data_IF_759390939412
#
_entry.id   IF_759390939412
#
_cell.length_a   1.000
_cell.length_b   1.000
_cell.length_c   1.000
_cell.angle_alpha   90.00
_cell.angle_beta   90.00
_cell.angle_gamma   90.00
#
_symmetry.space_group_name_H-M   'P 1'
#
loop_
_entity.id
_entity.type
_entity.pdbx_description
1 polymer ?
#
# COMPACT_ATOMS: atom_id res chain seq x y z
N UNK A 1 4.71 -10.00 -21.23
CA UNK A 1 6.18 -9.85 -20.44
C UNK A 1 5.53 -9.82 -19.07
N UNK A 2 5.83 -10.61 -18.36
CA UNK A 2 5.13 -10.73 -16.78
C UNK A 2 5.76 -9.18 -15.95
N UNK A 3 5.15 -9.07 -14.81
CA UNK A 3 4.91 -8.03 -13.67
C UNK A 3 6.04 -8.47 -12.71
N UNK A 4 6.93 -7.92 -11.84
CA UNK A 4 7.35 -8.67 -10.54
C UNK A 4 6.19 -8.72 -9.28
N UNK A 5 5.80 -9.78 -9.27
CA UNK A 5 4.86 -10.44 -8.23
C UNK A 5 5.41 -10.77 -7.10
N UNK A 6 5.31 -10.43 -6.01
CA UNK A 6 5.66 -10.58 -4.60
C UNK A 6 4.14 -10.92 -3.54
N UNK A 7 4.49 -12.43 -2.78
CA UNK A 7 3.18 -13.13 -2.11
C UNK A 7 3.53 -12.87 -1.11
N UNK A 8 2.52 -12.34 -0.24
CA UNK A 8 2.61 -11.93 1.27
C UNK A 8 1.77 -12.39 2.07
N UNK A 9 1.97 -12.23 3.75
CA UNK A 9 1.00 -12.86 4.10
C UNK A 9 -0.91 -12.93 3.93
N UNK A 10 -0.87 -11.54 3.36
CA UNK A 10 -2.36 -10.70 3.89
C UNK A 10 -3.09 -11.13 2.04
N UNK A 11 -1.84 -11.49 1.36
CA UNK A 11 -2.71 -11.36 -0.58
C UNK A 11 -0.95 -11.35 -1.01
N UNK A 12 -0.85 -10.26 -1.79
CA UNK A 12 -0.16 -9.86 -2.97
C UNK A 12 0.37 -8.21 -3.26
N UNK A 13 1.04 -8.45 -4.05
CA UNK A 13 1.55 -6.93 -4.67
C UNK A 13 2.47 -7.24 -5.94
N UNK A 14 2.08 -6.26 -7.24
CA UNK A 14 2.64 -6.64 -8.62
C UNK A 14 3.21 -5.26 -8.70
N UNK A 15 4.63 -5.43 -8.61
CA UNK A 15 5.52 -3.78 -9.68
C UNK A 15 4.88 -3.78 -10.99
N UNK A 16 3.58 -2.98 -11.43
CA UNK A 16 3.91 -2.12 -12.59
C UNK A 16 4.43 -1.50 -13.42
N UNK A 17 5.45 -0.43 -12.58
CA UNK A 17 6.09 0.22 -12.91
C UNK A 17 7.16 1.33 -12.31
N UNK A 18 8.37 1.21 -12.90
CA UNK A 18 9.40 1.60 -11.07
C UNK A 18 10.32 2.31 -12.29
N UNK A 19 10.57 3.88 -11.83
CA UNK A 19 11.88 4.12 -12.52
C UNK A 19 12.43 4.78 -11.50
N UNK A 20 13.91 4.96 -11.44
CA UNK A 20 14.38 6.33 -11.07
C UNK A 20 14.95 7.59 -11.89
N UNK A 21 15.07 8.84 -10.99
CA UNK A 21 15.61 9.52 -11.64
C UNK A 21 16.81 10.24 -11.13
N UNK A 22 17.95 10.31 -11.56
CA UNK A 22 19.60 10.80 -11.27
C UNK A 22 19.24 12.13 -10.98
N UNK A 23 18.70 12.67 -11.61
CA UNK A 23 18.65 14.49 -11.97
C UNK A 23 18.46 14.67 -10.30
N UNK A 24 18.80 15.75 -9.89
CA UNK A 24 18.60 16.49 -8.86
C UNK A 24 17.48 17.37 -8.23
N UNK A 25 16.89 16.84 -7.49
CA UNK A 25 15.46 17.50 -7.12
C UNK A 25 14.13 17.00 -8.01
N UNK A 26 14.78 15.43 -8.53
CA UNK A 26 13.81 14.74 -9.00
C UNK A 26 13.30 13.34 -7.82
N UNK A 27 12.43 12.60 -7.92
CA UNK A 27 12.39 11.45 -7.18
C UNK A 27 11.96 10.60 -7.80
N UNK A 28 11.91 9.32 -7.12
CA UNK A 28 11.56 7.79 -7.65
C UNK A 28 10.71 7.55 -7.51
N UNK A 29 9.82 6.35 -8.66
CA UNK A 29 8.28 6.55 -8.80
C UNK A 29 8.31 4.81 -9.04
N UNK A 30 7.30 4.62 -7.92
CA UNK A 30 7.02 3.05 -8.29
C UNK A 30 5.32 2.79 -8.36
N UNK A 31 4.48 1.96 -9.20
CA UNK A 31 3.50 1.85 -9.16
C UNK A 31 3.51 0.35 -9.05
N UNK A 32 2.51 0.35 -7.84
CA UNK A 32 1.97 -1.30 -7.41
C UNK A 32 0.67 -1.56 -7.50
N UNK A 33 0.18 -2.63 -8.05
CA UNK A 33 -0.97 -3.52 -7.96
C UNK A 33 -1.13 -4.11 -6.63
N UNK A 34 -2.25 -3.69 -5.50
CA UNK A 34 -1.81 -4.69 -4.31
C UNK A 34 -3.48 -5.22 -3.88
N UNK A 35 -3.18 -6.74 -3.97
CA UNK A 35 -4.10 -7.53 -4.00
C UNK A 35 -4.66 -8.57 -2.13
N UNK A 36 -5.19 -7.89 -1.32
CA UNK A 36 -5.69 -8.08 -0.15
C UNK A 36 -6.60 -9.34 -0.14
N UNK A 37 -6.58 -10.05 0.36
CA UNK A 37 -7.44 -11.34 0.42
C UNK A 37 -8.15 -10.97 1.59
N UNK A 38 -9.63 -11.79 1.18
CA UNK A 38 -10.74 -11.82 2.09
C UNK A 38 -10.26 -11.80 3.47
N UNK A 39 -10.96 -11.05 4.53
CA UNK A 39 -10.85 -10.94 6.07
C UNK A 39 -9.28 -10.34 6.31
N UNK A 40 -8.30 -10.16 4.83
CA UNK A 40 -7.23 -10.03 5.67
C UNK A 40 -6.40 -8.38 5.81
N UNK A 41 -5.48 -7.86 6.58
CA UNK A 41 -5.51 -6.06 5.89
C UNK A 41 -3.57 -6.38 6.46
N UNK A 42 -2.92 -5.28 5.80
CA UNK A 42 -1.53 -4.82 5.95
C UNK A 42 -1.10 -4.52 7.36
N UNK A 43 0.41 -4.64 7.57
CA UNK A 43 0.79 -4.32 9.04
C UNK A 43 0.10 -2.86 9.23
N UNK A 44 0.12 -2.10 10.46
CA UNK A 44 0.17 -0.61 10.41
C UNK A 44 1.51 -0.24 10.59
N UNK A 45 1.61 0.80 9.61
CA UNK A 45 3.44 1.02 9.38
C UNK A 45 3.29 2.25 9.18
N UNK A 46 4.61 2.65 8.65
CA UNK A 46 4.73 4.42 8.23
C UNK A 46 6.04 3.98 7.49
N UNK A 47 6.23 5.28 6.30
CA UNK A 47 7.78 5.06 5.96
C UNK A 47 7.99 6.85 6.11
N UNK A 48 9.70 6.60 6.12
CA UNK A 48 10.22 7.94 5.65
C UNK A 48 10.55 8.66 5.26
N UNK A 49 10.36 8.10 3.78
CA UNK A 49 11.27 8.20 2.85
C UNK A 49 10.31 8.92 1.18
N UNK A 50 8.73 8.46 1.48
CA UNK A 50 8.23 8.40 0.24
C UNK A 50 6.69 8.84 0.85
N UNK A 51 6.15 9.31 -0.17
CA UNK A 51 4.46 9.40 -0.02
C UNK A 51 3.86 8.39 -1.00
N UNK A 52 2.73 7.69 -0.34
CA UNK A 52 1.88 7.29 -1.42
C UNK A 52 0.12 7.77 -1.51
N UNK A 53 -0.38 7.47 -3.11
CA UNK A 53 -1.22 7.73 -3.21
C UNK A 53 -2.00 6.29 -3.40
N UNK A 54 -3.22 6.16 -3.03
CA UNK A 54 -3.93 4.61 -3.25
C UNK A 54 -5.35 4.80 -3.69
N UNK A 55 -5.37 4.05 -4.78
CA UNK A 55 -6.73 4.35 -5.38
C UNK A 55 -7.72 3.32 -5.85
N UNK A 56 -8.47 2.90 -5.46
CA UNK A 56 -9.34 1.70 -5.26
C UNK A 56 -10.36 1.36 -6.10
N UNK A 57 -9.89 -0.08 -6.66
CA UNK A 57 -10.11 -0.56 -8.17
C UNK A 57 -11.40 -1.72 -7.95
N UNK A 58 -11.04 -2.63 -6.66
CA UNK A 58 -11.99 -3.60 -6.35
C UNK A 58 -12.34 -3.41 -4.94
N UNK A 59 -13.63 -3.81 -4.98
CA UNK A 59 -14.16 -4.43 -3.22
C UNK A 59 -13.81 -3.51 -2.67
N UNK A 60 -14.80 -3.71 -1.44
CA UNK A 60 -14.78 -2.64 -0.28
C UNK A 60 -14.08 -3.03 1.28
N UNK A 61 -13.54 -1.94 1.42
CA UNK A 61 -12.75 -2.13 3.17
C UNK A 61 -12.47 -0.68 4.21
N UNK A 62 -11.26 -1.29 4.32
CA UNK A 62 -11.36 0.64 5.69
C UNK A 62 -9.96 0.65 5.28
N UNK A 63 -9.45 1.69 5.64
CA UNK A 63 -7.95 2.35 5.64
C UNK A 63 -8.02 3.14 6.96
N UNK A 64 -7.12 2.68 8.12
CA UNK A 64 -6.46 3.27 9.13
C UNK A 64 -5.94 4.47 8.69
N UNK A 65 -5.86 5.76 8.99
CA UNK A 65 -4.70 6.71 8.89
C UNK A 65 -4.51 7.71 9.69
N UNK A 66 -3.64 7.34 10.99
CA UNK A 66 -3.18 8.14 11.92
C UNK A 66 -4.25 7.95 13.15
N UNK A 67 -4.80 6.48 12.88
CA UNK A 67 -6.15 6.51 13.83
C UNK A 67 -6.76 6.57 13.87
N UNK A 68 -7.28 7.56 12.46
CA UNK A 68 -8.22 7.42 12.03
C UNK A 68 -8.93 6.35 11.04
N UNK A 69 -10.54 5.93 11.01
CA UNK A 69 -10.84 5.02 9.89
C UNK A 69 -11.20 5.21 8.77
N UNK A 70 -11.29 4.90 7.43
CA UNK A 70 -11.39 5.46 5.99
C UNK A 70 -12.34 4.27 5.81
N UNK A 71 -13.20 4.89 4.96
CA UNK A 71 -14.43 3.46 4.31
C UNK A 71 -13.93 3.66 3.04
N UNK A 72 -13.61 2.33 2.34
CA UNK A 72 -12.82 2.71 1.02
C UNK A 72 -14.06 1.45 0.03
N UNK A 73 -14.35 2.09 -1.23
CA UNK A 73 -14.92 1.43 -1.69
C UNK A 73 -14.08 1.56 -3.52
N UNK A 74 -14.79 0.99 -4.76
CA UNK A 74 -14.19 1.55 -6.08
C UNK A 74 -14.62 3.22 -6.01
N UNK A 75 -13.12 3.41 -6.79
CA UNK A 75 -12.87 4.62 -6.83
C UNK A 75 -12.40 5.78 -6.03
N UNK A 76 -12.89 4.85 -4.86
CA UNK A 76 -11.88 5.91 -3.07
C UNK A 76 -10.38 6.07 -3.72
N UNK A 77 -9.82 7.25 -3.26
CA UNK A 77 -8.40 7.11 -3.02
C UNK A 77 -7.97 8.11 -1.61
N UNK A 78 -7.01 8.02 -1.12
CA UNK A 78 -6.58 8.12 0.27
C UNK A 78 -4.76 8.46 -0.31
N UNK A 79 -4.65 9.74 0.64
CA UNK A 79 -2.95 10.36 0.12
C UNK A 79 -2.21 9.85 1.43
N UNK A 80 -1.16 9.10 1.38
CA UNK A 80 -0.39 9.26 2.80
C UNK A 80 1.04 9.61 2.35
N UNK A 81 1.09 10.54 3.54
CA UNK A 81 2.19 11.24 3.40
C UNK A 81 3.68 10.54 4.10
N UNK A 82 4.55 11.07 3.97
CA UNK A 82 5.84 10.65 4.71
C UNK A 82 5.37 10.56 6.36
N UNK A 83 5.53 9.61 7.05
CA UNK A 83 5.09 9.23 8.60
C UNK A 83 4.04 9.05 9.02
N UNK A 84 2.90 9.33 8.00
CA UNK A 84 1.61 8.53 8.18
C UNK A 84 1.45 7.32 8.70
N UNK A 85 1.17 6.85 9.87
CA UNK A 85 0.71 5.65 9.94
C UNK A 85 -0.57 5.01 9.33
N UNK A 86 -0.72 3.69 8.21
CA UNK A 86 -1.42 3.33 7.79
C UNK A 86 -1.67 1.82 7.79
N UNK A 87 -3.03 1.63 7.09
CA UNK A 87 -3.27 0.47 7.05
C UNK A 87 -4.31 0.03 5.81
N UNK A 88 -4.28 -0.73 5.12
CA UNK A 88 -5.34 -1.26 4.26
C UNK A 88 -6.18 -1.96 4.95
N UNK A 89 -7.58 -2.39 5.27
CA UNK A 89 -8.01 -3.89 5.84
C UNK A 89 -9.49 -3.73 4.50
N UNK A 90 -9.44 -5.31 4.40
CA UNK A 90 -10.05 -6.19 3.84
C UNK A 90 -11.49 -6.59 4.54
N UNK A 91 -12.70 -5.71 4.25
CA UNK A 91 -13.89 -6.37 5.47
C UNK A 91 -14.45 -7.40 5.22
N UNK A 92 -14.56 -7.66 3.50
CA UNK A 92 -15.20 -8.88 3.16
C UNK A 92 -14.58 -10.16 3.45
N UNK A 93 -15.56 -11.08 3.54
CA UNK A 93 -15.51 -12.60 3.62
C UNK A 93 -15.50 -13.18 2.29
N UNK A 94 -15.81 -12.86 1.34
CA UNK A 94 -15.62 -13.03 -0.48
C UNK A 94 -15.19 -12.72 -1.12
N UNK A 95 -14.94 -11.27 -1.15
CA UNK A 95 -14.11 -10.35 -2.41
C UNK A 95 -12.71 -9.91 -1.75
N UNK A 96 -11.43 -9.88 -2.53
CA UNK A 96 -10.39 -9.15 -2.83
C UNK A 96 -10.60 -7.41 -3.35
N UNK A 97 -9.68 -7.32 -2.10
CA UNK A 97 -9.43 -5.62 -1.97
C UNK A 97 -8.73 -5.08 -3.31
N UNK A 98 -9.11 -4.50 -3.96
CA UNK A 98 -7.43 -4.18 -5.18
C UNK A 98 -7.25 -2.73 -4.98
N UNK A 99 -6.17 -2.40 -4.57
CA UNK A 99 -6.19 -0.80 -4.88
C UNK A 99 -4.80 -1.07 -5.88
N UNK A 100 -4.53 0.21 -6.21
CA UNK A 100 -3.67 0.96 -7.06
C UNK A 100 -2.47 1.83 -6.03
N UNK A 101 -1.24 1.75 -5.86
CA UNK A 101 -0.62 2.27 -4.98
C UNK A 101 0.69 3.23 -6.07
N UNK A 102 1.01 4.55 -5.85
CA UNK A 102 1.67 5.00 -6.58
C UNK A 102 2.48 5.38 -5.41
N UNK A 103 3.83 5.61 -5.88
CA UNK A 103 4.82 6.08 -4.55
C UNK A 103 6.07 6.64 -5.15
N UNK A 104 6.26 8.01 -4.82
CA UNK A 104 6.73 9.49 -4.84
C UNK A 104 7.98 9.18 -3.80
N UNK A 105 9.02 9.68 -3.89
CA UNK A 105 10.16 9.75 -2.85
C UNK A 105 11.74 8.61 -3.54
N UNK A 106 11.33 8.44 -2.12
CA UNK A 106 12.96 7.29 -2.30
C UNK A 106 12.48 6.03 -2.28
N UNK A 107 12.07 5.24 -3.21
CA UNK A 107 12.15 3.82 -3.36
C UNK A 107 12.99 3.02 -2.63
N UNK A 108 12.77 2.20 -1.40
CA UNK A 108 13.47 0.99 -0.69
C UNK A 108 12.47 0.58 0.43
N UNK A 109 11.94 -0.66 -0.22
CA UNK A 109 11.53 -2.06 0.59
C UNK A 109 11.84 -2.17 1.99
N UNK A 110 12.72 -1.62 2.44
CA UNK A 110 13.43 -1.79 3.92
C UNK A 110 13.03 -0.40 4.77
N UNK A 111 12.27 0.25 4.18
CA UNK A 111 11.64 2.23 4.41
C UNK A 111 9.97 1.58 5.49
N UNK A 112 10.02 0.60 6.26
CA UNK A 112 8.81 0.65 6.76
C UNK A 112 9.28 0.20 8.71
N UNK A 113 8.61 0.87 8.97
CA UNK A 113 8.33 0.41 10.76
C UNK A 113 6.88 0.06 10.50
N UNK A 114 6.56 -1.36 11.62
CA UNK A 114 5.72 -1.84 11.63
C UNK A 114 5.46 -1.49 13.13
N UNK A 115 4.19 -1.06 13.39
CA UNK A 115 3.65 -1.21 15.21
C UNK A 115 2.75 -1.70 14.90
N UNK A 116 1.92 -2.21 13.79
CA UNK A 116 0.87 -3.99 14.36
C UNK A 116 1.21 -4.37 13.37
N UNK A 117 1.16 -6.39 13.58
CA UNK A 117 1.33 -7.00 12.40
C UNK A 117 0.32 -8.24 12.97
N UNK A 118 -0.62 -8.44 12.08
CA UNK A 118 -1.05 -9.81 12.31
C UNK A 118 -0.42 -10.93 12.24
N UNK A 119 0.92 -10.55 11.41
CA UNK A 119 1.77 -12.20 11.00
C UNK A 119 3.07 -12.45 11.74
N UNK A 120 3.15 -11.71 12.80
CA UNK A 120 3.96 -11.68 13.47
C UNK A 120 5.70 -10.50 13.20
N UNK A 121 5.18 -9.99 12.20
CA UNK A 121 6.33 -9.01 11.52
C UNK A 121 6.89 -7.56 12.30
N UNK A 122 6.30 -7.27 13.04
CA UNK A 122 6.18 -6.22 13.79
C UNK A 122 7.06 -6.48 15.36
#
# INVERSE_FOLDING_TARGET
MSNFIENRPWGSYEILSQFQVTEPGFFDSCIKKIVVNPEQKLSYQSHKQRNEHWFFVQGEGKVILNGREILVKVGSSVDIKIGDKHRAINTSQTQTLIFIESQTGHYDENDIERFEDDYGRA
#
